data_IF_885530799683
#
_entry.id   IF_885530799683
#
_cell.length_a   1.000
_cell.length_b   1.000
_cell.length_c   1.000
_cell.angle_alpha   90.00
_cell.angle_beta   90.00
_cell.angle_gamma   90.00
#
_symmetry.space_group_name_H-M   'P 1'
#
loop_
_entity.id
_entity.type
_entity.pdbx_description
1 polymer ?
#
# COMPACT_ATOMS: atom_id res chain seq x y z
N UNK A 1 11.75 2.86 -21.14
CA UNK A 1 11.05 1.50 -21.27
C UNK A 1 10.93 1.21 -23.01
N UNK A 2 10.83 2.30 -23.75
CA UNK A 2 10.49 1.72 -25.19
C UNK A 2 11.88 0.67 -25.87
N UNK A 3 13.30 1.01 -25.41
CA UNK A 3 14.30 0.22 -25.99
C UNK A 3 14.12 -1.01 -24.91
N UNK A 4 13.48 -1.11 -23.79
CA UNK A 4 13.71 -2.19 -23.02
C UNK A 4 12.73 -3.26 -23.33
N UNK A 5 11.51 -3.07 -23.77
CA UNK A 5 10.70 -3.89 -24.63
C UNK A 5 11.29 -4.82 -25.83
N UNK A 6 12.28 -3.71 -26.69
CA UNK A 6 12.62 -4.62 -27.53
C UNK A 6 14.08 -5.86 -27.18
N UNK A 7 14.30 -5.66 -25.74
CA UNK A 7 15.10 -6.80 -25.58
C UNK A 7 14.50 -8.55 -25.05
N UNK A 8 13.26 -8.48 -25.41
CA UNK A 8 12.23 -9.57 -25.26
C UNK A 8 12.03 -9.73 -23.84
N UNK A 9 12.01 -9.31 -22.56
CA UNK A 9 12.15 -9.58 -21.09
C UNK A 9 10.42 -9.89 -20.57
N UNK A 10 11.21 -10.96 -19.77
CA UNK A 10 9.64 -11.31 -19.05
C UNK A 10 8.70 -10.52 -18.24
N UNK A 11 10.04 -10.04 -17.44
CA UNK A 11 9.83 -8.33 -16.27
C UNK A 11 10.22 -7.06 -16.34
N UNK A 12 9.06 -6.40 -16.57
CA UNK A 12 9.99 -5.18 -16.53
C UNK A 12 9.50 -4.24 -15.38
N UNK A 13 10.70 -3.72 -14.31
CA UNK A 13 10.87 -2.65 -13.99
C UNK A 13 10.30 -1.56 -13.35
N UNK A 14 9.85 -0.76 -13.41
CA UNK A 14 9.53 0.65 -13.58
C UNK A 14 10.33 1.45 -12.08
N UNK A 15 10.86 1.96 -11.84
CA UNK A 15 11.70 2.28 -10.76
C UNK A 15 10.20 3.09 -10.38
N UNK A 16 9.35 4.24 -11.06
CA UNK A 16 8.34 4.98 -10.66
C UNK A 16 7.51 5.95 -12.14
N UNK A 17 6.69 5.70 -12.27
CA UNK A 17 5.28 6.49 -13.08
C UNK A 17 5.04 7.87 -12.85
N UNK A 18 6.00 8.99 -13.04
CA UNK A 18 5.81 10.45 -13.10
C UNK A 18 5.08 11.06 -13.96
N UNK A 19 4.95 10.83 -15.10
CA UNK A 19 4.79 11.27 -16.42
C UNK A 19 4.13 10.36 -17.14
N UNK A 20 3.27 11.08 -18.38
CA UNK A 20 2.24 9.90 -19.15
C UNK A 20 3.16 9.51 -20.13
N UNK A 21 4.41 9.51 -20.55
CA UNK A 21 4.81 8.70 -21.74
C UNK A 21 5.25 7.41 -20.89
N UNK A 22 5.92 7.42 -19.49
CA UNK A 22 6.03 6.20 -18.35
C UNK A 22 5.19 5.80 -18.56
N UNK A 23 3.76 6.08 -18.22
CA UNK A 23 2.00 5.56 -17.84
C UNK A 23 2.16 4.57 -19.26
N UNK A 24 2.10 5.58 -20.12
CA UNK A 24 1.44 4.96 -21.48
C UNK A 24 3.15 3.65 -21.91
N UNK A 25 3.87 3.70 -21.80
CA UNK A 25 5.28 2.81 -22.27
C UNK A 25 4.67 1.68 -21.44
N UNK A 26 4.23 1.80 -19.69
CA UNK A 26 4.56 0.64 -19.07
C UNK A 26 3.17 -0.24 -19.46
N UNK A 27 2.10 0.49 -19.62
CA UNK A 27 0.68 -0.05 -20.09
C UNK A 27 0.45 -0.43 -21.56
N UNK A 28 1.36 0.06 -22.51
CA UNK A 28 1.56 -1.11 -23.87
C UNK A 28 2.45 -2.12 -23.90
N UNK A 29 3.57 -1.81 -22.66
CA UNK A 29 4.48 -2.99 -22.48
C UNK A 29 3.50 -4.29 -21.86
N UNK A 30 2.48 -4.15 -20.91
CA UNK A 30 1.94 -4.81 -19.82
C UNK A 30 0.58 -5.32 -21.28
N UNK A 31 0.12 -4.96 -21.88
CA UNK A 31 -0.56 -5.55 -23.02
C UNK A 31 -0.29 -6.25 -23.98
N UNK A 32 1.14 -6.05 -23.88
CA UNK A 32 2.15 -6.96 -25.05
C UNK A 32 2.60 -7.85 -24.54
N UNK A 33 1.89 -8.52 -23.30
CA UNK A 33 2.25 -9.89 -22.55
C UNK A 33 3.52 -9.73 -21.42
N UNK A 34 4.27 -8.55 -21.56
CA UNK A 34 4.94 -8.33 -19.94
C UNK A 34 4.61 -8.27 -18.78
N UNK A 35 5.40 -8.42 -17.60
CA UNK A 35 4.54 -8.44 -16.55
C UNK A 35 5.59 -7.24 -15.93
N UNK A 36 4.97 -5.63 -15.61
CA UNK A 36 5.27 -4.80 -15.55
C UNK A 36 4.74 -4.69 -14.25
N UNK A 37 5.91 -4.15 -13.26
CA UNK A 37 6.11 -3.74 -11.95
C UNK A 37 6.56 -2.40 -11.59
N UNK A 38 5.63 -1.44 -11.17
CA UNK A 38 5.74 -0.32 -11.10
C UNK A 38 5.87 0.62 -9.68
N UNK A 39 5.69 1.31 -9.61
CA UNK A 39 5.41 2.23 -7.97
C UNK A 39 5.01 3.57 -8.50
N UNK A 40 4.28 3.92 -7.82
CA UNK A 40 3.24 5.19 -7.93
C UNK A 40 3.28 5.76 -6.82
N UNK A 41 3.14 7.18 -6.33
CA UNK A 41 2.89 7.89 -5.51
C UNK A 41 1.13 7.91 -5.19
N UNK A 42 0.46 7.06 -4.70
CA UNK A 42 -0.76 7.21 -4.32
C UNK A 42 -1.28 6.88 -2.64
N UNK A 43 -2.57 7.40 -2.46
CA UNK A 43 -2.77 7.25 -0.94
C UNK A 43 -3.49 5.76 -0.94
N UNK A 44 -3.72 5.40 -1.75
CA UNK A 44 -4.53 4.01 -2.13
C UNK A 44 -4.81 3.26 -3.12
N UNK A 45 -5.14 2.32 -3.35
CA UNK A 45 -5.54 1.72 -5.06
C UNK A 45 -6.13 2.53 -5.77
N UNK A 46 -7.05 3.03 -5.31
CA UNK A 46 -8.44 3.91 -6.18
C UNK A 46 -7.69 4.84 -6.69
N UNK A 47 -6.92 6.07 -6.00
CA UNK A 47 -6.27 7.01 -5.76
C UNK A 47 -4.98 6.52 -7.13
N UNK A 48 -4.72 5.54 -7.38
CA UNK A 48 -3.40 4.71 -7.71
C UNK A 48 -3.66 4.92 -9.50
N UNK A 49 -5.38 4.01 -9.39
CA UNK A 49 -6.19 4.11 -10.43
C UNK A 49 -6.18 5.58 -11.14
N UNK A 50 -6.96 6.47 -10.27
CA UNK A 50 -6.98 8.05 -11.07
C UNK A 50 -5.78 8.19 -11.55
N UNK A 51 -4.70 8.16 -10.45
CA UNK A 51 -3.40 9.07 -10.97
C UNK A 51 -3.18 8.34 -12.39
N UNK A 52 -3.18 6.89 -12.59
CA UNK A 52 -2.61 6.44 -13.80
C UNK A 52 -3.53 6.79 -15.02
N UNK A 53 -4.86 7.02 -14.59
CA UNK A 53 -6.06 7.92 -16.03
C UNK A 53 -5.70 9.22 -15.78
N UNK A 54 -5.27 9.83 -15.36
CA UNK A 54 -4.63 11.71 -14.59
C UNK A 54 -3.90 11.47 -15.76
N UNK A 55 -2.59 10.81 -15.70
CA UNK A 55 -1.63 10.62 -16.46
C UNK A 55 -2.04 10.52 -17.86
N UNK A 56 -3.32 10.40 -18.81
CA UNK A 56 -3.40 9.61 -19.88
C UNK A 56 -3.99 8.25 -20.13
N UNK A 57 -3.39 7.68 -19.22
CA UNK A 57 -4.09 5.91 -19.53
C UNK A 57 -5.47 6.10 -19.71
N UNK A 58 -5.72 5.24 -20.90
CA UNK A 58 -7.20 4.98 -21.02
C UNK A 58 -7.68 3.85 -20.11
N UNK A 59 -8.58 4.15 -19.27
CA UNK A 59 -9.17 3.44 -17.86
C UNK A 59 -9.38 2.25 -18.39
N UNK A 60 -10.34 1.99 -19.20
CA UNK A 60 -10.44 0.48 -19.52
C UNK A 60 -9.45 -0.57 -19.75
N UNK A 61 -8.30 0.26 -20.68
CA UNK A 61 -6.98 -0.58 -20.75
C UNK A 61 -5.86 -1.10 -19.73
N UNK A 62 -6.07 -0.04 -19.10
CA UNK A 62 -5.52 -0.22 -17.91
C UNK A 62 -6.21 -1.22 -16.43
N UNK A 63 -7.28 -1.27 -16.76
CA UNK A 63 -7.93 -2.30 -15.46
C UNK A 63 -7.88 -3.37 -16.13
N UNK A 64 -8.17 -3.65 -17.98
CA UNK A 64 -7.84 -4.76 -18.53
C UNK A 64 -6.41 -5.15 -18.21
N UNK A 65 -5.65 -4.63 -18.44
CA UNK A 65 -4.06 -5.19 -17.71
C UNK A 65 -3.62 -5.19 -16.55
N UNK A 66 -4.54 -4.80 -15.41
CA UNK A 66 -4.08 -4.57 -13.88
C UNK A 66 -4.19 -6.21 -13.26
N UNK A 67 -2.93 -6.84 -12.70
CA UNK A 67 -2.96 -7.33 -11.73
C UNK A 67 -3.34 -7.25 -10.63
N UNK A 68 -2.31 -6.53 -10.03
CA UNK A 68 -2.81 -6.05 -8.78
C UNK A 68 -1.95 -4.70 -8.24
N UNK A 69 -2.79 -4.16 -7.42
CA UNK A 69 -1.89 -2.77 -6.90
C UNK A 69 -1.48 -3.02 -5.35
N UNK A 70 -0.10 -3.27 -5.18
CA UNK A 70 -0.04 -3.52 -3.88
C UNK A 70 0.54 -2.07 -2.64
N UNK A 71 -0.48 -1.82 -1.70
CA UNK A 71 -0.30 -0.39 -1.17
C UNK A 71 0.74 -0.53 -0.23
N UNK A 72 1.81 0.03 0.72
CA UNK A 72 2.61 0.18 1.50
C UNK A 72 2.49 0.93 2.53
N UNK A 73 2.93 1.20 3.80
CA UNK A 73 3.40 1.93 4.78
C UNK A 73 4.29 1.33 5.53
N UNK A 74 4.80 2.46 6.56
CA UNK A 74 6.04 2.10 7.39
C UNK A 74 5.80 2.32 8.93
N UNK A 75 5.16 1.57 9.76
CA UNK A 75 5.19 1.65 11.16
C UNK A 75 6.46 1.72 11.83
N UNK A 76 6.93 2.62 12.98
CA UNK A 76 7.48 2.75 13.72
C UNK A 76 7.37 1.61 14.85
N UNK A 77 8.93 0.62 14.81
CA UNK A 77 8.47 -0.09 15.91
C UNK A 77 8.87 -0.05 17.31
N UNK A 78 7.52 0.05 18.25
CA UNK A 78 8.15 0.13 20.10
C UNK A 78 9.35 -0.44 20.09
N UNK A 79 10.63 0.57 21.04
CA UNK A 79 11.32 -0.37 22.02
C UNK A 79 10.88 -1.33 22.61
N UNK A 80 11.22 -2.27 22.97
CA UNK A 80 11.46 -3.62 23.41
C UNK A 80 11.57 -2.88 25.38
N UNK A 81 12.66 -2.19 25.18
CA UNK A 81 13.09 -1.86 26.66
C UNK A 81 12.60 -1.32 27.48
N UNK A 82 11.43 0.00 26.60
CA UNK A 82 11.05 0.79 27.40
C UNK A 82 9.49 1.29 26.96
N UNK A 83 8.61 0.37 26.41
CA UNK A 83 7.18 -0.21 26.15
C UNK A 83 6.51 0.03 27.26
N UNK A 84 5.35 0.95 27.54
CA UNK A 84 4.46 0.74 28.33
C UNK A 84 3.48 0.25 28.14
N UNK A 85 2.69 -0.38 29.21
CA UNK A 85 1.24 -0.18 28.96
C UNK A 85 0.55 0.04 28.97
N UNK A 86 -0.64 0.78 28.18
CA UNK A 86 -1.30 1.79 27.81
C UNK A 86 -2.36 1.67 29.15
N UNK A 87 -2.23 2.94 29.59
CA UNK A 87 -3.05 3.02 31.34
C UNK A 87 -4.41 3.30 31.13
N UNK A 88 -5.82 2.88 30.99
CA UNK A 88 -6.95 2.99 30.53
C UNK A 88 -7.22 2.80 29.28
N UNK A 89 -8.54 2.11 29.29
CA UNK A 89 -9.71 1.55 28.13
C UNK A 89 -10.14 2.94 27.34
N UNK A 90 -9.05 3.88 27.18
CA UNK A 90 -10.23 4.88 26.56
C UNK A 90 -9.95 4.43 24.63
N UNK A 91 -9.90 3.74 24.39
CA UNK A 91 -10.14 3.01 23.03
C UNK A 91 -10.99 1.79 23.69
N UNK A 92 -12.21 2.05 23.02
CA UNK A 92 -13.77 0.62 23.34
C UNK A 92 -12.97 -0.69 22.48
N UNK A 93 -11.91 -1.20 21.97
CA UNK A 93 -11.03 -1.72 21.36
C UNK A 93 -11.22 -3.43 22.35
N UNK A 94 -11.55 -3.81 22.38
CA UNK A 94 -11.49 -5.16 22.56
C UNK A 94 -10.40 -6.39 22.34
N UNK A 95 -8.93 -5.45 23.00
CA UNK A 95 -7.49 -5.68 23.06
C UNK A 95 -7.12 -5.91 23.94
N UNK A 96 -6.05 -7.10 24.36
CA UNK A 96 -5.87 -7.55 25.81
C UNK A 96 -5.08 -6.52 25.71
N UNK A 97 -3.90 -5.77 25.28
CA UNK A 97 -2.99 -4.51 25.94
C UNK A 97 -2.58 -4.03 24.62
N UNK A 98 -2.49 -2.66 24.89
CA UNK A 98 -2.13 -2.10 24.11
C UNK A 98 -0.88 -1.50 24.69
N UNK A 99 0.11 -0.62 23.92
CA UNK A 99 1.45 -0.34 24.50
C UNK A 99 1.75 1.09 23.74
N UNK A 100 2.41 1.80 24.59
CA UNK A 100 2.65 3.15 23.83
C UNK A 100 4.55 3.76 24.06
N UNK A 101 4.77 4.51 23.16
CA UNK A 101 6.10 4.76 23.81
C UNK A 101 6.46 5.74 24.88
N UNK A 102 7.81 5.30 26.03
CA UNK A 102 8.33 5.78 26.56
C UNK A 102 9.79 6.13 26.65
N UNK A 103 10.72 5.96 26.02
CA UNK A 103 12.07 6.44 25.79
C UNK A 103 12.75 6.28 26.62
N UNK A 104 14.14 5.40 26.23
CA UNK A 104 15.56 5.26 26.54
C UNK A 104 16.50 5.14 26.58
N UNK A 105 17.53 5.00 26.86
CA UNK A 105 18.86 4.78 26.02
C UNK A 105 19.16 4.08 24.66
N UNK A 106 18.27 3.17 25.10
CA UNK A 106 18.74 2.26 24.33
C UNK A 106 17.96 2.38 22.38
N UNK A 107 16.83 3.67 22.83
CA UNK A 107 16.39 4.08 21.71
C UNK A 107 16.23 5.72 21.32
N UNK A 108 17.40 6.30 21.90
CA UNK A 108 17.54 7.57 22.20
C UNK A 108 16.64 8.45 22.71
N UNK A 109 15.71 8.23 23.55
CA UNK A 109 14.69 8.27 23.96
C UNK A 109 13.33 8.67 23.36
N UNK A 110 13.56 8.06 21.92
CA UNK A 110 12.17 8.29 20.94
C UNK A 110 11.22 7.12 21.49
N UNK A 111 11.49 6.17 22.58
CA UNK A 111 10.57 5.39 22.24
C UNK A 111 10.12 3.91 21.01
N UNK A 112 11.02 4.47 20.24
CA UNK A 112 10.78 3.14 19.54
C UNK A 112 12.29 2.96 18.43
N UNK A 113 12.65 1.91 17.96
CA UNK A 113 13.70 1.27 17.54
C UNK A 113 12.98 0.28 16.25
N UNK A 114 13.45 0.89 14.97
CA UNK A 114 13.06 -0.09 13.47
C UNK A 114 12.04 0.42 12.85
N UNK A 115 11.66 -0.40 11.73
CA UNK A 115 10.30 -0.12 11.30
C UNK A 115 9.80 -1.26 10.73
N UNK A 116 8.36 -1.20 10.70
CA UNK A 116 8.01 -2.61 10.17
C UNK A 116 7.23 -2.25 8.79
N UNK A 117 6.50 -2.84 7.90
CA UNK A 117 5.97 -2.53 6.62
C UNK A 117 4.40 -3.14 7.26
N UNK A 118 3.58 -2.56 6.73
CA UNK A 118 2.34 -3.43 6.90
C UNK A 118 1.25 -3.11 4.88
N UNK A 119 0.59 -3.69 4.62
CA UNK A 119 0.84 -4.03 3.15
C UNK A 119 -0.97 -4.07 2.90
N UNK A 120 -1.66 -3.79 2.01
CA UNK A 120 -2.51 -3.93 1.30
C UNK A 120 -3.07 -3.68 -0.13
N UNK A 121 -3.59 -5.50 -0.54
CA UNK A 121 -2.95 -5.72 -1.53
C UNK A 121 -4.89 -6.03 -2.40
N UNK A 122 -4.87 -5.23 -3.57
CA UNK A 122 -5.89 -4.97 -4.13
C UNK A 122 -6.00 -5.98 -5.50
N UNK A 123 -5.99 -6.96 -5.42
CA UNK A 123 -5.93 -7.63 -6.50
C UNK A 123 -6.81 -7.15 -8.34
N UNK A 124 -6.89 -7.80 -9.31
CA UNK A 124 -7.16 -6.94 -10.73
C UNK A 124 -8.43 -7.92 -10.78
N UNK A 125 -9.11 -8.92 -10.05
CA UNK A 125 -10.00 -9.48 -10.46
C UNK A 125 -11.32 -8.89 -10.86
N UNK A 126 -12.44 -9.20 -11.43
CA UNK A 126 -13.88 -8.96 -12.54
C UNK A 126 -14.33 -8.26 -10.69
N UNK A 127 -14.74 -8.36 -9.74
CA UNK A 127 -15.46 -7.69 -9.00
C UNK A 127 -14.03 -6.08 -8.45
N UNK A 128 -13.22 -6.34 -8.67
CA UNK A 128 -12.77 -4.94 -8.53
C UNK A 128 -12.40 -4.55 -9.79
N UNK A 129 -12.19 -4.90 -11.07
CA UNK A 129 -12.44 -4.21 -11.69
C UNK A 129 -13.75 -3.44 -12.38
N UNK A 130 -14.84 -4.11 -12.56
CA UNK A 130 -16.16 -3.69 -12.10
C UNK A 130 -16.38 -2.29 -11.55
N UNK A 131 -15.90 -2.28 -9.70
CA UNK A 131 -16.01 -1.34 -9.04
C UNK A 131 -15.11 0.19 -9.42
N UNK A 132 -14.03 -0.65 -10.00
CA UNK A 132 -12.96 1.19 -10.18
C UNK A 132 -13.76 1.37 -11.33
N UNK A 133 -14.43 0.58 -12.48
CA UNK A 133 -14.46 1.38 -13.80
C UNK A 133 -15.91 2.18 -13.69
N UNK A 134 -16.34 2.15 -12.39
CA UNK A 134 -17.16 3.30 -12.27
C UNK A 134 -15.97 4.49 -11.60
N UNK A 135 -16.58 5.99 -12.22
CA UNK A 135 -15.52 6.99 -11.81
C UNK A 135 -16.01 7.55 -10.55
N UNK A 136 -16.59 6.61 -9.51
CA UNK A 136 -17.18 7.12 -8.28
C UNK A 136 -15.65 6.89 -7.26
N UNK A 137 -15.59 7.63 -5.99
CA UNK A 137 -14.58 7.43 -4.95
C UNK A 137 -15.48 6.22 -4.51
N UNK A 138 -14.70 5.07 -4.98
CA UNK A 138 -15.49 3.62 -4.33
C UNK A 138 -14.65 3.43 -3.01
N UNK A 139 -14.69 3.78 -2.05
CA UNK A 139 -14.11 3.32 -0.15
C UNK A 139 -12.99 2.08 -0.41
N UNK A 140 -12.01 1.97 -0.42
CA UNK A 140 -11.26 1.50 -0.46
C UNK A 140 -11.54 -0.21 0.43
N UNK A 141 -12.14 0.34 1.04
CA UNK A 141 -12.48 -1.18 2.64
C UNK A 141 -13.70 -2.11 1.64
N UNK A 142 -14.59 -1.68 0.22
CA UNK A 142 -14.85 -2.30 -0.53
C UNK A 142 -14.21 -2.88 -1.52
N UNK A 143 -13.51 -2.48 -1.88
CA UNK A 143 -12.19 -2.99 -2.93
C UNK A 143 -11.40 -4.33 -2.63
N UNK A 144 -11.20 -4.17 -0.73
CA UNK A 144 -10.31 -5.27 -0.36
C UNK A 144 -11.15 -6.34 -0.67
N UNK A 145 -10.30 -7.73 -0.81
CA UNK A 145 -10.74 -9.28 -0.70
C UNK A 145 -9.61 -9.55 0.62
N UNK A 146 -9.38 -8.74 1.28
CA UNK A 146 -7.78 -9.12 1.95
C UNK A 146 -7.86 -7.92 3.15
N UNK A 147 -7.19 -8.18 4.52
CA UNK A 147 -6.84 -7.00 5.28
C UNK A 147 -6.51 -5.69 4.84
N UNK A 148 -7.39 -4.48 5.06
CA UNK A 148 -6.94 -3.23 5.39
C UNK A 148 -5.63 -2.92 5.97
N UNK A 149 -4.86 -2.06 5.17
CA UNK A 149 -4.17 -1.42 5.85
C UNK A 149 -4.21 -1.04 7.67
N UNK A 150 -5.44 -0.27 7.95
CA UNK A 150 -5.85 -0.34 9.23
C UNK A 150 -6.08 -1.16 9.76
N UNK A 151 -6.48 -2.86 9.66
CA UNK A 151 -6.67 -3.67 10.12
C UNK A 151 -5.28 -4.46 10.36
N UNK A 152 -3.81 -3.75 9.40
CA UNK A 152 -3.15 -4.44 9.59
C UNK A 152 -2.18 -3.74 11.07
N UNK A 153 -2.29 -2.56 10.74
CA UNK A 153 -2.06 -1.97 12.11
C UNK A 153 -2.29 -1.45 13.33
N UNK A 154 -3.70 -2.02 13.44
CA UNK A 154 -4.33 -2.49 14.64
C UNK A 154 -3.84 -3.73 15.17
N UNK A 155 -3.88 -4.65 13.73
CA UNK A 155 -3.18 -6.06 14.83
C UNK A 155 -1.98 -5.55 15.06
N UNK A 156 -1.09 -5.13 14.49
CA UNK A 156 0.80 -5.19 15.16
C UNK A 156 0.47 -4.16 16.45
N UNK A 157 -0.98 -2.89 16.79
CA UNK A 157 -0.87 -2.20 18.21
C UNK A 157 -1.18 -3.58 19.19
N UNK A 158 -2.31 -4.45 18.85
CA UNK A 158 -2.63 -4.98 19.33
C UNK A 158 -1.51 -6.10 20.12
N UNK A 159 -0.41 -6.55 18.99
CA UNK A 159 0.53 -7.51 19.81
C UNK A 159 1.88 -6.60 20.19
N UNK A 160 1.80 -5.09 20.24
CA UNK A 160 2.38 -4.37 21.00
C UNK A 160 3.40 -4.28 20.12
N UNK A 161 4.05 -4.14 19.50
CA UNK A 161 4.92 -4.10 17.99
C UNK A 161 5.04 -2.67 17.63
N UNK A 162 3.54 -2.02 17.60
CA UNK A 162 3.47 -0.20 17.36
C UNK A 162 2.56 0.11 18.07
N UNK A 163 2.51 1.53 18.59
CA UNK A 163 1.44 2.40 19.08
C UNK A 163 0.56 2.46 18.36
N UNK A 164 -1.01 2.87 19.14
CA UNK A 164 -1.85 3.14 18.40
C UNK A 164 -2.12 4.72 17.96
N UNK A 165 -0.72 5.12 18.06
CA UNK A 165 -0.55 6.51 17.87
C UNK A 165 0.51 6.77 16.16
N UNK A 166 0.97 5.53 15.65
CA UNK A 166 1.33 5.41 14.41
C UNK A 166 0.12 5.01 13.09
#
# INVERSE_FOLDING_TARGET
VRSIVRQDPDVILIGEIRDAETAAAGLEASLTGHLVLATLHAADGGSAVRRLVDLGAPRALLLESLAAILTQRLLRRLCTGCRRPLSGNDLDLAVPALFEAAGCGECAGTGYRGRLGIFEVLPGNPDTVALLADDQDVPTDRLLSGRSLLAAALDHAARGTTSPSE
#
